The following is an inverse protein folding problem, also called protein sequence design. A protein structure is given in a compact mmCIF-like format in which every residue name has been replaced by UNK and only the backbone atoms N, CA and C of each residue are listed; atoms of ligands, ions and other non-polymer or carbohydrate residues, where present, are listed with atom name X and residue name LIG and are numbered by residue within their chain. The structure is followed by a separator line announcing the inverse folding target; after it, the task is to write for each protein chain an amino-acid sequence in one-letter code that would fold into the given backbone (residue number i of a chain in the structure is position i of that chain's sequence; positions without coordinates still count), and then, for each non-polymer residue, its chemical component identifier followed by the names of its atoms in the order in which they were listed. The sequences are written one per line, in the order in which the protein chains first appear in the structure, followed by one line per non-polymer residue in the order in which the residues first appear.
data_IF_384340845104
#
_entry.id   IF_384340845104
#
_cell.length_a   1.000
_cell.length_b   1.000
_cell.length_c   1.000
_cell.angle_alpha   90.00
_cell.angle_beta   90.00
_cell.angle_gamma   90.00
#
_symmetry.space_group_name_H-M   'P 1'
#
loop_
_entity.id
_entity.type
_entity.pdbx_description
1 polymer ?
#
# COMPACT_ATOMS: atom_id res chain seq x y z
N UNK A 1 -0.03 -19.60 -16.92
CA UNK A 1 -1.09 -18.75 -15.77
C UNK A 1 -1.14 -17.58 -16.28
N UNK A 2 -2.37 -16.99 -16.51
CA UNK A 2 -2.28 -15.82 -17.27
C UNK A 2 -2.49 -14.47 -16.03
N UNK A 3 -1.02 -14.01 -16.37
CA UNK A 3 -1.07 -12.87 -15.50
C UNK A 3 -1.89 -11.15 -15.75
N UNK A 4 -2.62 -11.96 -16.23
CA UNK A 4 -3.88 -10.14 -16.37
C UNK A 4 -4.67 -9.96 -15.23
N UNK A 5 -4.07 -9.50 -13.91
CA UNK A 5 -4.85 -8.41 -12.62
C UNK A 5 -4.97 -7.47 -13.87
N UNK A 6 -6.32 -7.39 -14.22
CA UNK A 6 -6.76 -6.23 -14.93
C UNK A 6 -6.67 -5.10 -14.30
N UNK A 7 -5.38 -3.95 -15.16
CA UNK A 7 -5.29 -2.50 -14.42
C UNK A 7 -6.18 -1.92 -14.03
N UNK A 8 -7.72 -2.22 -13.78
CA UNK A 8 -8.85 -1.82 -13.09
C UNK A 8 -9.66 -2.34 -12.20
N UNK A 9 -9.09 -3.75 -11.70
CA UNK A 9 -9.92 -4.16 -11.02
C UNK A 9 -10.56 -3.86 -9.80
N UNK A 10 -11.88 -4.02 -10.01
CA UNK A 10 -12.63 -3.27 -9.18
C UNK A 10 -13.03 -4.36 -7.60
N UNK A 11 -12.24 -4.30 -6.50
CA UNK A 11 -12.57 -4.88 -5.60
C UNK A 11 -13.65 -4.16 -4.26
N UNK A 12 -14.72 -4.79 -3.76
CA UNK A 12 -15.43 -4.41 -2.84
C UNK A 12 -15.02 -5.10 -1.63
N UNK A 13 -14.97 -4.23 -0.38
CA UNK A 13 -14.74 -4.76 0.83
C UNK A 13 -16.20 -4.92 1.51
N UNK A 14 -16.40 -6.23 1.78
CA UNK A 14 -17.09 -6.69 2.48
C UNK A 14 -17.38 -6.82 4.19
N UNK A 15 -16.21 -6.11 4.75
CA UNK A 15 -16.25 -6.16 6.47
C UNK A 15 -15.33 -7.16 6.17
N UNK A 16 -14.52 -7.47 8.24
CA UNK A 16 -13.90 -8.49 8.12
C UNK A 16 -13.05 -8.69 7.73
N UNK A 17 -11.73 -7.56 6.87
CA UNK A 17 -11.02 -8.21 5.93
C UNK A 17 -11.56 -8.90 4.90
N UNK A 18 -12.58 -8.97 4.61
CA UNK A 18 -12.59 -10.08 3.34
C UNK A 18 -13.66 -9.28 2.37
N UNK A 19 -12.66 -9.14 1.21
CA UNK A 19 -12.98 -8.68 -0.79
C UNK A 19 -13.46 -9.50 -1.17
N UNK A 20 -14.26 -8.96 -2.17
CA UNK A 20 -14.87 -9.75 -3.78
C UNK A 20 -14.44 -8.93 -4.39
N UNK A 21 -13.66 -9.58 -5.77
CA UNK A 21 -13.18 -10.70 -5.66
C UNK A 21 -11.86 -11.00 -4.76
N UNK A 22 -11.86 -12.16 -3.59
CA UNK A 22 -11.06 -12.23 -3.10
C UNK A 22 -9.34 -12.24 -3.88
N UNK A 23 -8.72 -11.30 -3.16
CA UNK A 23 -7.20 -10.68 -2.94
C UNK A 23 -6.54 -10.92 -1.86
N UNK A 24 -5.29 -11.05 -2.57
CA UNK A 24 -4.35 -10.95 -1.36
C UNK A 24 -3.72 -9.75 -1.18
N UNK A 25 -4.45 -8.95 -0.49
CA UNK A 25 -3.71 -7.11 0.04
C UNK A 25 -2.40 -6.94 -0.31
N UNK A 26 -1.88 -8.01 0.62
CA UNK A 26 -0.33 -7.85 1.07
C UNK A 26 0.57 -7.80 -0.37
N UNK A 27 0.15 -9.28 -1.29
CA UNK A 27 0.76 -8.90 -2.30
C UNK A 27 0.47 -7.54 -3.51
N UNK A 28 -0.98 -6.83 -3.46
CA UNK A 28 -1.80 -6.38 -3.87
C UNK A 28 -0.85 -4.41 -3.95
N UNK A 29 -0.94 -4.48 -1.80
CA UNK A 29 -0.19 -3.22 -1.67
C UNK A 29 1.36 -3.23 -2.32
N UNK A 30 2.13 -4.49 -2.02
CA UNK A 30 3.42 -4.35 -2.06
C UNK A 30 3.62 -4.47 -3.94
N UNK A 31 2.84 -4.47 -4.74
CA UNK A 31 3.25 -4.11 -6.09
C UNK A 31 2.87 -2.89 -6.87
N UNK A 32 1.57 -2.11 -5.77
CA UNK A 32 1.43 -0.86 -5.91
C UNK A 32 2.33 0.37 -5.51
N UNK A 33 2.60 0.09 -4.29
CA UNK A 33 4.07 0.56 -3.90
C UNK A 33 5.61 0.63 -4.56
N UNK A 34 5.12 -0.53 -5.54
CA UNK A 34 6.23 -0.52 -6.53
C UNK A 34 6.25 -0.17 -7.51
N UNK A 35 5.32 0.04 -7.95
CA UNK A 35 5.16 0.55 -9.25
C UNK A 35 4.60 2.22 -8.80
N UNK A 36 3.94 2.64 -7.72
CA UNK A 36 3.62 4.03 -7.75
C UNK A 36 4.85 4.59 -6.63
N UNK A 37 5.66 3.75 -6.25
CA UNK A 37 6.37 4.35 -5.02
C UNK A 37 7.43 5.22 -5.11
N UNK A 38 7.23 6.70 -4.22
CA UNK A 38 7.07 6.68 -2.86
C UNK A 38 5.60 7.28 -2.95
N UNK A 39 4.95 6.65 -1.85
CA UNK A 39 3.29 7.07 -1.86
C UNK A 39 2.83 6.93 -0.62
N UNK A 40 1.62 7.52 0.19
CA UNK A 40 1.21 7.87 1.37
C UNK A 40 -0.18 7.09 1.60
N UNK A 41 -0.20 6.49 2.81
CA UNK A 41 -1.37 6.13 3.42
C UNK A 41 -2.70 6.66 2.87
N UNK A 42 -2.73 7.80 2.80
CA UNK A 42 -3.86 8.30 2.28
C UNK A 42 -4.24 8.18 0.70
N UNK A 43 -3.10 8.30 0.05
CA UNK A 43 -3.08 7.85 -1.48
C UNK A 43 -3.72 6.14 -2.04
N UNK A 44 -3.01 5.88 -0.99
CA UNK A 44 -2.94 3.99 -1.19
C UNK A 44 -4.89 3.92 -0.93
N UNK A 45 -5.27 4.29 0.05
CA UNK A 45 -6.70 4.30 0.47
C UNK A 45 -7.16 4.66 -0.43
N UNK A 46 -7.44 6.28 -1.20
CA UNK A 46 -8.20 6.92 -2.12
C UNK A 46 -7.80 5.79 -3.58
N UNK A 47 -6.51 5.66 -3.71
CA UNK A 47 -6.64 4.63 -4.77
C UNK A 47 -7.23 3.12 -4.82
N UNK A 48 -6.83 2.66 -3.68
CA UNK A 48 -7.34 1.48 -3.56
C UNK A 48 -8.82 1.05 -3.21
N UNK A 49 -9.41 2.15 -2.44
CA UNK A 49 -10.71 1.87 -1.55
C UNK A 49 -10.82 0.95 0.06
N UNK A 50 -9.70 0.11 -0.11
CA UNK A 50 -9.29 -0.48 1.59
C UNK A 50 -9.01 0.25 2.20
N UNK A 51 -9.75 -0.16 3.41
CA UNK A 51 -9.94 0.21 4.65
C UNK A 51 -8.45 1.16 5.38
N UNK A 52 -8.64 2.36 5.61
CA UNK A 52 -7.24 3.03 6.17
C UNK A 52 -6.43 1.97 7.23
N UNK A 53 -7.42 1.54 7.99
CA UNK A 53 -6.79 0.49 9.43
C UNK A 53 -6.16 -0.62 8.64
N UNK A 54 -6.90 -1.39 7.57
CA UNK A 54 -6.21 -2.64 6.78
C UNK A 54 -5.36 -2.15 5.82
N UNK A 55 -4.95 -1.02 5.47
CA UNK A 55 -3.51 -0.67 4.54
C UNK A 55 -2.54 -0.25 5.71
N UNK A 56 -3.01 0.73 6.58
CA UNK A 56 -1.86 0.52 7.96
C UNK A 56 -1.43 -1.24 8.35
N UNK A 57 -1.79 -2.04 8.67
CA UNK A 57 -1.75 -3.45 8.90
C UNK A 57 -1.15 -4.08 7.68
N UNK A 58 -1.12 -3.70 7.06
CA UNK A 58 -0.32 -4.44 5.56
C UNK A 58 0.94 -3.61 5.28
N UNK A 59 0.78 -2.28 5.42
CA UNK A 59 2.13 -1.66 5.15
C UNK A 59 2.76 -2.11 6.65
N UNK A 60 2.23 -2.56 7.57
CA UNK A 60 3.41 -2.89 8.50
C UNK A 60 3.84 -4.40 8.47
N UNK A 61 2.82 -5.06 8.38
CA UNK A 61 3.85 -6.25 7.66
C UNK A 61 4.70 -6.28 6.37
N UNK A 62 4.52 -5.45 5.28
CA UNK A 62 5.61 -5.24 4.32
C UNK A 62 7.09 -4.73 5.01
N UNK A 63 6.94 -3.91 6.22
CA UNK A 63 7.87 -3.27 6.43
C UNK A 63 8.70 -4.51 7.38
N UNK A 64 7.91 -5.58 8.67
CA UNK A 64 8.60 -6.70 8.82
C UNK A 64 9.27 -7.39 8.17
N UNK A 65 8.60 -7.19 7.05
CA UNK A 65 9.08 -8.51 6.03
C UNK A 65 10.00 -7.85 5.12
N UNK A 66 11.16 -6.61 5.43
CA UNK A 66 12.11 -5.62 4.86
C UNK A 66 11.35 -5.59 3.44
N UNK A 67 10.16 -5.66 3.12
CA UNK A 67 9.88 -5.52 1.55
C UNK A 67 9.93 -3.98 1.22
N UNK A 68 9.09 -3.39 2.25
CA UNK A 68 8.76 -1.50 2.10
C UNK A 68 9.38 -0.70 3.02
N UNK A 69 9.94 0.43 2.76
CA UNK A 69 10.57 1.84 4.32
C UNK A 69 10.02 2.23 3.85
N UNK A 70 9.82 3.13 5.32
CA UNK A 70 9.00 3.79 5.60
C UNK A 70 10.11 5.57 5.63
N UNK A 71 9.32 7.13 5.11
CA UNK A 71 10.39 7.95 5.67
C UNK A 71 9.56 8.86 5.27
N UNK A 72 9.79 10.01 6.24
CA UNK A 72 8.93 11.30 6.03
C UNK A 72 9.68 12.61 5.73
N UNK A 73 8.94 13.14 4.88
CA UNK A 73 9.11 14.38 4.30
C UNK A 73 8.92 15.71 4.91
N UNK A 74 10.36 16.29 5.50
CA UNK A 74 9.75 17.94 6.76
C UNK A 74 9.14 18.89 5.40
N UNK A 75 8.41 19.53 6.27
CA UNK A 75 7.82 20.78 5.56
C UNK A 75 7.95 21.65 6.40
N UNK A 76 8.09 23.28 5.85
CA UNK A 76 8.28 23.89 6.85
C UNK A 76 6.75 24.46 7.28
N UNK A 77 5.60 24.04 7.07
CA UNK A 77 4.26 24.03 7.46
C UNK A 77 3.94 23.43 8.88
N UNK A 78 3.48 23.94 9.83
CA UNK A 78 2.81 23.76 11.62
C UNK A 78 2.32 22.36 11.31
N UNK A 79 2.77 21.21 11.82
CA UNK A 79 2.35 19.71 12.00
C UNK A 79 2.92 18.74 11.85
N UNK A 80 2.01 17.32 11.96
CA UNK A 80 2.91 16.57 11.59
C UNK A 80 3.24 16.43 9.93
N UNK A 81 4.87 15.92 10.03
CA UNK A 81 5.50 15.71 8.53
C UNK A 81 4.58 14.51 7.35
N UNK A 82 4.31 14.62 6.30
CA UNK A 82 3.99 13.74 5.79
C UNK A 82 4.90 12.24 5.88
N UNK A 83 4.42 11.43 5.71
CA UNK A 83 5.07 10.03 5.57
C UNK A 83 4.55 9.08 4.47
N UNK A 84 5.84 8.79 4.10
CA UNK A 84 5.84 7.97 2.60
C UNK A 84 6.44 6.73 2.86
N UNK A 85 5.83 5.80 1.92
CA UNK A 85 6.25 4.02 1.75
C UNK A 85 6.98 4.03 0.41
N UNK A 86 8.02 3.41 0.22
CA UNK A 86 8.51 2.78 -1.28
C UNK A 86 9.32 1.36 -0.81
N UNK A 87 9.74 0.38 -1.92
CA UNK A 87 10.29 -0.49 -2.29
C UNK A 87 11.78 -0.10 -1.37
N UNK A 88 11.90 -1.48 -0.92
CA UNK A 88 13.52 -1.82 -0.72
C UNK A 88 13.95 -2.68 -1.64
N UNK A 89 15.24 -1.41 -2.65
CA UNK A 89 15.93 -2.33 -3.65
C UNK A 89 16.62 -3.11 -2.63
N UNK A 90 16.74 -4.37 -3.60
CA UNK A 90 17.99 -5.08 -2.80
C UNK A 90 18.97 -4.10 -3.53
N UNK A 91 20.04 -4.45 -2.01
CA UNK A 91 21.31 -4.44 -2.15
C UNK A 91 22.15 -5.10 -3.44
N UNK A 92 22.13 -5.14 -4.43
CA UNK A 92 23.22 -5.73 -5.79
C UNK A 92 24.48 -6.05 -5.31
#
# INVERSE_FOLDING_TARGET
MDNSIKENATFEYKGRGVFEPAINIKEYLFKLIAKKGPVTRSELTKETGIPRTTIYDTIVKLMLDEQIKKFSVPSKRRGRPRVFYEIVKPSL
#
